data_IF_607312373893
#
_entry.id   IF_607312373893
#
_cell.length_a   1.000
_cell.length_b   1.000
_cell.length_c   1.000
_cell.angle_alpha   90.00
_cell.angle_beta   90.00
_cell.angle_gamma   90.00
#
_symmetry.space_group_name_H-M   'P 1'
#
loop_
_entity.id
_entity.type
_entity.pdbx_description
1 polymer ?
#
# COMPACT_ATOMS: atom_id res chain seq x y z
N UNK A 1 -40.58 -12.80 26.09
CA UNK A 1 -39.50 -10.74 25.38
C UNK A 1 -38.23 -10.71 26.08
N UNK A 2 -37.95 -10.76 27.80
CA UNK A 2 -37.08 -10.16 28.48
C UNK A 2 -35.71 -11.10 27.90
N UNK A 3 -35.45 -12.12 27.71
CA UNK A 3 -34.58 -13.15 27.02
C UNK A 3 -34.36 -13.12 26.11
N UNK A 4 -35.03 -12.77 25.00
CA UNK A 4 -34.59 -12.17 23.75
C UNK A 4 -34.23 -11.01 23.01
N UNK A 5 -34.35 -10.03 24.58
CA UNK A 5 -33.67 -8.73 24.55
C UNK A 5 -32.60 -9.04 25.00
N UNK A 6 -31.91 -9.41 26.02
CA UNK A 6 -31.27 -9.98 26.69
C UNK A 6 -29.87 -10.76 25.60
N UNK A 7 -30.02 -11.17 24.78
CA UNK A 7 -29.47 -12.31 23.67
C UNK A 7 -29.14 -11.52 22.89
N UNK A 8 -29.94 -10.37 22.69
CA UNK A 8 -29.39 -9.42 21.23
C UNK A 8 -28.65 -8.54 22.00
N UNK A 9 -28.61 -8.06 22.63
CA UNK A 9 -27.43 -7.32 23.67
C UNK A 9 -26.44 -7.72 23.91
N UNK A 10 -26.27 -9.08 23.78
CA UNK A 10 -25.13 -9.57 24.15
C UNK A 10 -24.57 -9.88 22.91
N UNK A 11 -25.08 -10.12 21.94
CA UNK A 11 -24.71 -10.13 20.44
C UNK A 11 -23.89 -9.30 19.96
N UNK A 12 -24.71 -8.15 20.61
CA UNK A 12 -24.37 -6.52 19.76
C UNK A 12 -23.11 -6.25 20.47
N UNK A 13 -22.70 -6.38 22.24
CA UNK A 13 -21.64 -6.48 22.97
C UNK A 13 -20.38 -7.23 22.08
N UNK A 14 -20.96 -8.72 21.90
CA UNK A 14 -20.06 -9.32 21.53
C UNK A 14 -19.47 -8.64 19.90
N UNK A 15 -20.57 -8.32 18.94
CA UNK A 15 -19.53 -7.84 17.79
C UNK A 15 -19.27 -6.35 18.22
N UNK A 16 -19.14 -6.07 18.99
CA UNK A 16 -18.65 -4.57 19.02
C UNK A 16 -17.53 -4.72 19.48
N UNK A 17 -16.74 -5.53 20.86
CA UNK A 17 -15.78 -6.21 20.97
C UNK A 17 -14.81 -6.69 20.36
N UNK A 18 -15.28 -7.57 18.74
CA UNK A 18 -14.56 -7.97 18.10
C UNK A 18 -13.98 -7.34 16.43
N UNK A 19 -15.49 -6.32 16.60
CA UNK A 19 -14.72 -5.13 16.19
C UNK A 19 -14.03 -4.25 16.26
N UNK A 20 -14.20 -4.36 17.96
CA UNK A 20 -12.68 -3.26 18.13
C UNK A 20 -11.64 -4.11 17.98
N UNK A 21 -11.56 -5.61 18.38
CA UNK A 21 -10.34 -6.15 18.22
C UNK A 21 -9.79 -6.30 17.32
N UNK A 22 -10.67 -6.88 15.56
CA UNK A 22 -9.99 -6.71 14.48
C UNK A 22 -9.37 -4.86 13.81
N UNK A 23 -10.21 -3.87 14.55
CA UNK A 23 -9.64 -2.84 14.11
C UNK A 23 -8.83 -2.13 15.08
N UNK A 24 -8.10 -2.96 15.61
CA UNK A 24 -6.80 -2.33 16.54
C UNK A 24 -5.27 -3.72 16.46
N UNK A 25 -5.93 -5.07 15.58
CA UNK A 25 -4.78 -5.74 15.45
C UNK A 25 -4.19 -6.07 14.32
N UNK A 26 -3.23 -5.73 14.62
CA UNK A 26 -2.21 -5.66 13.15
C UNK A 26 -1.58 -7.41 12.69
N UNK A 27 -1.86 -8.05 11.51
CA UNK A 27 -1.54 -9.04 11.07
C UNK A 27 -0.37 -8.96 10.50
N UNK A 28 0.83 -9.90 10.41
CA UNK A 28 1.73 -9.89 8.97
C UNK A 28 1.26 -11.01 8.38
N UNK A 29 1.69 -10.79 7.16
CA UNK A 29 1.14 -11.62 6.27
C UNK A 29 2.76 -11.76 5.52
N UNK A 30 3.26 -13.18 5.50
CA UNK A 30 4.33 -13.09 4.90
C UNK A 30 4.59 -13.90 3.19
N UNK A 31 5.00 -13.56 2.59
CA UNK A 31 5.83 -14.06 1.10
C UNK A 31 7.12 -14.12 1.00
N UNK A 32 7.40 -15.35 0.61
CA UNK A 32 8.88 -16.13 0.12
C UNK A 32 8.93 -15.89 -1.38
N UNK A 33 9.58 -15.38 -2.03
CA UNK A 33 9.61 -14.99 -3.18
C UNK A 33 11.30 -15.76 -3.95
N UNK A 34 10.57 -16.15 -4.86
CA UNK A 34 11.84 -17.30 -5.57
C UNK A 34 12.28 -16.87 -7.16
N UNK A 35 12.70 -16.19 -7.61
CA UNK A 35 13.10 -15.66 -8.81
C UNK A 35 14.77 -15.93 -9.10
N UNK A 36 15.15 -16.49 -10.43
CA UNK A 36 16.20 -16.60 -11.10
C UNK A 36 17.12 -15.11 -11.40
N UNK A 37 15.97 -14.23 -11.62
CA UNK A 37 16.80 -13.03 -11.86
C UNK A 37 17.04 -12.41 -10.34
N UNK A 38 16.93 -12.59 -9.48
CA UNK A 38 17.14 -11.98 -7.68
C UNK A 38 18.55 -12.60 -7.35
N UNK A 39 19.75 -11.55 -7.30
CA UNK A 39 20.88 -12.10 -6.89
C UNK A 39 21.39 -12.65 -6.34
N UNK A 40 21.98 -13.51 -5.93
CA UNK A 40 22.52 -14.52 -4.73
C UNK A 40 22.58 -13.77 -3.37
N UNK A 41 23.15 -12.95 -3.76
CA UNK A 41 23.25 -11.44 -2.76
C UNK A 41 22.58 -10.99 -1.79
N UNK A 42 21.23 -10.99 -2.59
CA UNK A 42 19.82 -10.53 -1.82
C UNK A 42 19.08 -11.90 -1.18
N UNK A 43 19.74 -13.33 -1.11
CA UNK A 43 19.64 -14.23 -0.30
C UNK A 43 18.82 -13.44 1.14
N UNK A 44 17.89 -13.93 1.88
CA UNK A 44 16.72 -13.75 2.87
C UNK A 44 16.68 -12.03 2.99
N UNK A 45 16.97 -11.36 1.87
CA UNK A 45 16.76 -9.81 2.37
C UNK A 45 14.74 -9.34 2.53
N UNK A 46 14.71 -9.11 2.99
CA UNK A 46 13.75 -8.49 3.79
C UNK A 46 13.58 -7.28 3.46
N UNK A 47 11.63 -7.14 2.84
CA UNK A 47 11.08 -6.14 2.34
C UNK A 47 9.92 -6.05 3.60
N UNK A 48 9.73 -5.47 4.08
CA UNK A 48 8.37 -4.58 4.55
C UNK A 48 7.85 -3.95 3.83
N UNK A 49 6.55 -4.03 3.31
CA UNK A 49 5.42 -3.41 3.22
C UNK A 49 4.40 -2.39 4.07
N UNK A 50 4.84 -0.83 4.22
CA UNK A 50 3.38 -0.57 4.61
C UNK A 50 2.42 0.46 3.95
N UNK A 51 1.13 0.32 4.07
CA UNK A 51 0.23 0.74 2.68
C UNK A 51 -0.89 1.38 3.58
N UNK A 52 -2.02 2.26 3.57
CA UNK A 52 -3.09 2.29 3.02
C UNK A 52 -3.30 2.62 5.16
N UNK A 53 -2.73 3.28 5.83
CA UNK A 53 -3.20 3.69 7.36
C UNK A 53 -4.19 4.76 7.18
N UNK A 54 -4.05 5.38 6.32
CA UNK A 54 -5.54 6.59 6.63
C UNK A 54 -5.70 7.26 8.03
N UNK A 55 -4.24 7.65 8.77
CA UNK A 55 -4.18 8.59 9.87
C UNK A 55 -4.64 7.69 10.71
N UNK A 56 -4.29 6.15 10.73
CA UNK A 56 -4.48 5.18 11.81
C UNK A 56 -3.45 5.27 12.75
N UNK A 57 -3.77 5.35 14.35
CA UNK A 57 -3.05 5.15 15.17
C UNK A 57 -3.70 4.08 15.89
N UNK A 58 -1.62 2.90 15.78
CA UNK A 58 -2.16 1.69 16.90
C UNK A 58 -1.19 1.83 17.89
N UNK A 59 -2.16 2.54 18.61
CA UNK A 59 -1.50 2.79 20.20
C UNK A 59 -0.81 4.26 20.19
N UNK A 60 -0.17 5.20 21.34
CA UNK A 60 0.59 6.01 21.18
C UNK A 60 1.68 6.53 20.21
N UNK A 61 1.99 7.20 18.94
CA UNK A 61 3.03 7.56 18.69
C UNK A 61 3.03 6.16 17.27
N UNK A 62 1.89 5.45 17.26
CA UNK A 62 1.99 4.22 16.27
C UNK A 62 3.32 3.55 16.66
N UNK A 63 3.20 3.18 18.15
CA UNK A 63 4.40 2.00 18.89
C UNK A 63 4.15 0.54 18.45
N UNK A 64 2.94 0.10 18.16
CA UNK A 64 2.47 -1.04 18.30
C UNK A 64 2.64 -1.37 16.96
N UNK A 65 2.74 -0.62 15.70
CA UNK A 65 2.92 -0.96 14.31
C UNK A 65 4.54 -0.87 14.15
N UNK A 66 5.13 0.45 15.30
CA UNK A 66 6.68 0.49 14.99
C UNK A 66 7.57 -1.27 15.57
N UNK A 67 6.79 -1.31 16.75
CA UNK A 67 7.56 -2.49 17.29
C UNK A 67 7.30 -3.93 16.37
N UNK A 68 6.35 -3.74 15.80
CA UNK A 68 5.58 -5.17 14.66
C UNK A 68 6.85 -4.72 13.54
N UNK A 69 6.97 -3.66 13.00
CA UNK A 69 8.24 -3.57 11.99
C UNK A 69 9.05 -4.06 12.47
N UNK A 70 10.09 -3.54 13.40
CA UNK A 70 11.08 -3.82 14.11
C UNK A 70 11.30 -5.34 14.43
N UNK A 71 10.21 -5.90 14.92
CA UNK A 71 10.10 -7.80 15.08
C UNK A 71 10.21 -8.24 13.72
N UNK A 72 10.08 -7.87 12.54
CA UNK A 72 10.93 -8.08 11.27
C UNK A 72 12.10 -8.19 10.49
N UNK A 73 12.86 -7.41 11.43
CA UNK A 73 13.72 -7.07 11.09
C UNK A 73 14.13 -6.56 9.90
N UNK A 74 13.84 -6.01 9.07
CA UNK A 74 13.45 -5.49 7.36
C UNK A 74 14.92 -5.04 7.61
N UNK A 75 15.35 -5.12 5.68
CA UNK A 75 16.84 -4.59 5.15
C UNK A 75 15.90 -3.13 4.41
N UNK A 76 14.86 -3.07 4.38
CA UNK A 76 14.11 -2.25 3.77
C UNK A 76 12.21 -2.10 3.81
N UNK A 77 12.20 -0.58 3.50
CA UNK A 77 10.45 -0.38 4.09
C UNK A 77 10.03 0.06 2.56
N UNK A 78 9.35 -0.40 2.14
CA UNK A 78 8.26 0.48 1.14
C UNK A 78 7.01 1.02 1.48
N UNK A 79 6.67 2.07 1.39
CA UNK A 79 5.50 2.76 1.41
C UNK A 79 4.48 3.13 0.36
N UNK A 80 3.44 1.90 0.11
CA UNK A 80 2.83 2.30 -0.96
C UNK A 80 1.27 3.16 -1.10
N UNK A 81 1.69 4.29 -0.86
CA UNK A 81 0.61 5.44 -0.41
C UNK A 81 -0.40 5.02 0.81
N UNK A 82 -1.49 6.29 0.82
CA UNK A 82 -2.43 6.12 1.82
C UNK A 82 -2.21 6.69 3.30
N UNK A 83 -1.06 6.95 3.54
CA UNK A 83 -0.61 7.29 4.86
C UNK A 83 -1.82 8.25 5.59
N UNK A 84 -2.32 9.33 4.62
CA UNK A 84 -3.89 10.29 5.02
C UNK A 84 -4.48 9.80 4.43
N UNK A 85 -5.67 10.33 5.10
CA UNK A 85 -7.09 10.25 4.48
C UNK A 85 -7.69 11.20 3.74
N UNK A 86 -6.57 12.55 3.63
CA UNK A 86 -7.14 13.41 3.11
C UNK A 86 -8.00 14.61 2.92
N UNK A 87 -8.69 14.16 4.48
CA UNK A 87 -9.73 14.91 4.58
C UNK A 87 -9.84 15.05 6.56
N UNK A 88 -8.57 14.41 7.20
CA UNK A 88 -7.90 14.76 8.76
C UNK A 88 -7.53 16.05 8.11
N UNK A 89 -7.40 17.06 9.83
CA UNK A 89 -6.49 18.00 9.88
C UNK A 89 -5.05 17.44 10.39
N UNK A 90 -5.01 16.13 10.89
CA UNK A 90 -3.81 15.91 11.95
C UNK A 90 -3.08 14.96 10.85
N UNK A 91 -2.09 15.20 9.86
CA UNK A 91 -1.79 14.51 9.05
C UNK A 91 -0.18 14.02 10.18
N UNK A 92 0.15 14.56 11.39
CA UNK A 92 1.28 14.93 11.29
C UNK A 92 1.35 13.36 12.06
N UNK A 93 0.76 12.70 12.23
CA UNK A 93 0.84 11.27 12.72
C UNK A 93 1.60 9.89 11.52
N UNK A 94 1.43 11.02 10.14
CA UNK A 94 2.15 10.08 9.17
C UNK A 94 3.48 10.68 9.18
N UNK A 95 3.89 12.11 9.18
CA UNK A 95 5.19 12.32 9.23
C UNK A 95 5.66 11.93 10.58
N UNK A 96 5.41 11.96 11.84
CA UNK A 96 5.92 11.23 12.84
C UNK A 96 6.26 9.51 12.66
N UNK A 97 5.34 8.99 11.91
CA UNK A 97 5.65 7.58 11.68
C UNK A 97 6.24 7.96 10.69
N UNK A 98 6.82 7.83 9.47
CA UNK A 98 8.22 8.60 8.57
C UNK A 98 8.83 9.25 9.40
N UNK A 99 9.19 9.80 10.32
CA UNK A 99 10.35 10.14 10.92
C UNK A 99 10.90 8.65 12.12
N UNK A 100 10.61 8.29 12.08
CA UNK A 100 10.60 6.63 13.47
C UNK A 100 11.50 5.96 12.30
N UNK A 101 10.43 5.82 11.40
CA UNK A 101 11.23 4.37 10.38
C UNK A 101 12.43 5.01 9.73
N UNK A 102 12.41 6.28 9.33
CA UNK A 102 13.78 6.85 8.64
C UNK A 102 14.94 6.74 9.69
N UNK A 103 14.49 6.98 10.68
CA UNK A 103 16.21 6.66 11.90
C UNK A 103 16.97 4.79 11.68
N UNK A 104 16.26 4.47 11.70
CA UNK A 104 16.84 2.85 11.34
C UNK A 104 16.61 1.76 10.14
N UNK A 105 15.72 2.57 9.20
CA UNK A 105 15.83 1.94 7.72
C UNK A 105 15.66 2.80 6.22
N UNK A 106 16.21 2.34 5.56
CA UNK A 106 15.84 3.10 4.18
C UNK A 106 14.21 2.84 3.53
N UNK A 107 13.68 3.85 3.73
CA UNK A 107 12.36 3.80 3.30
C UNK A 107 12.40 4.87 2.10
N UNK A 108 11.32 4.33 0.58
CA UNK A 108 10.78 4.58 -0.16
C UNK A 108 9.43 4.65 -0.28
N UNK A 109 8.91 5.69 -0.85
CA UNK A 109 7.70 5.71 -0.24
C UNK A 109 6.92 6.29 -1.74
N UNK A 110 5.89 5.85 -2.13
CA UNK A 110 4.97 6.35 -3.13
C UNK A 110 3.28 6.72 -2.67
N UNK A 111 3.02 8.21 -3.48
CA UNK A 111 1.40 8.59 -3.01
C UNK A 111 0.48 7.66 -3.20
N UNK A 112 -0.57 7.64 -2.54
CA UNK A 112 -1.92 6.89 -2.78
C UNK A 112 -2.69 7.89 -3.31
N UNK A 113 -4.04 7.55 -3.24
CA UNK A 113 -5.11 8.57 -4.06
C UNK A 113 -5.67 9.58 -3.00
N UNK A 114 -5.38 8.87 -1.65
CA UNK A 114 -6.30 9.58 -0.67
C UNK A 114 -4.93 10.89 -0.87
N UNK A 115 -3.64 10.88 -0.64
CA UNK A 115 -3.02 12.06 -0.49
C UNK A 115 -3.26 12.87 -2.26
N UNK A 116 -3.25 12.20 -3.20
CA UNK A 116 -3.41 13.14 -4.51
C UNK A 116 -4.99 13.83 -4.10
N UNK A 117 -6.31 12.87 -3.60
CA UNK A 117 -7.42 14.03 -3.26
C UNK A 117 -7.30 15.00 -2.48
N UNK A 118 -6.81 14.77 -1.65
CA UNK A 118 -6.68 15.95 -0.53
C UNK A 118 -5.84 17.57 -1.05
N UNK A 119 -5.44 17.06 -1.89
CA UNK A 119 -5.17 18.79 -2.81
C UNK A 119 -6.06 19.18 -3.52
N UNK A 120 -7.38 18.29 -3.29
CA UNK A 120 -8.61 18.88 -4.80
C UNK A 120 -9.65 19.25 -3.06
N UNK A 121 -9.68 18.70 -2.30
CA UNK A 121 -10.78 18.77 -1.22
C UNK A 121 -10.58 19.87 -0.11
N UNK A 122 -11.43 20.03 1.05
CA UNK A 122 -11.22 21.03 1.94
C UNK A 122 -10.59 21.73 2.71
N UNK A 123 -9.32 20.85 2.25
CA UNK A 123 -8.32 20.85 3.31
C UNK A 123 -6.70 21.23 2.42
N UNK A 124 -6.98 21.26 1.24
CA UNK A 124 -5.92 21.29 0.51
C UNK A 124 -4.77 22.21 1.10
N UNK A 125 -5.46 23.66 1.96
CA UNK A 125 -3.99 24.20 2.15
C UNK A 125 -2.87 23.65 2.78
N UNK A 126 -3.83 23.02 4.06
CA UNK A 126 -2.72 22.19 5.05
C UNK A 126 -2.37 20.90 4.27
N UNK A 127 -3.00 20.33 3.35
CA UNK A 127 -2.26 19.54 3.00
C UNK A 127 -1.28 19.63 1.51
N UNK A 128 -0.74 21.20 1.30
CA UNK A 128 0.25 21.31 1.02
C UNK A 128 1.36 21.89 1.87
N UNK A 129 0.98 21.85 2.89
CA UNK A 129 2.25 21.85 4.13
C UNK A 129 2.66 20.45 4.74
N UNK A 130 1.69 19.11 4.59
CA UNK A 130 2.10 17.99 4.66
C UNK A 130 2.74 17.57 3.45
N UNK A 131 2.89 18.00 2.07
CA UNK A 131 3.65 17.53 1.05
C UNK A 131 4.63 17.95 1.06
N UNK A 132 5.30 19.30 1.54
CA UNK A 132 6.10 20.17 2.07
C UNK A 132 6.74 19.25 2.85
N UNK A 133 6.36 19.48 4.22
CA UNK A 133 7.03 18.54 5.33
C UNK A 133 7.47 16.65 4.73
N UNK A 134 6.53 15.98 4.25
CA UNK A 134 7.05 15.05 3.55
C UNK A 134 8.13 14.79 2.50
N UNK A 135 8.24 15.77 1.43
CA UNK A 135 9.20 15.97 1.10
C UNK A 135 10.74 16.38 1.41
N UNK A 136 10.71 16.88 2.37
CA UNK A 136 11.77 17.45 3.52
C UNK A 136 12.08 16.20 3.78
N UNK A 137 11.70 14.87 4.02
CA UNK A 137 11.94 13.66 5.29
C UNK A 137 12.60 13.24 4.43
N UNK A 138 13.66 12.16 4.80
CA UNK A 138 14.91 11.72 4.70
C UNK A 138 14.22 10.25 3.66
N UNK A 139 13.32 10.38 3.49
CA UNK A 139 12.52 9.25 2.41
C UNK A 139 13.16 9.17 1.04
N UNK A 140 12.77 8.22 0.37
CA UNK A 140 13.31 8.67 -1.06
C UNK A 140 11.59 8.43 -2.25
N UNK A 141 11.21 9.31 -2.27
CA UNK A 141 10.05 9.39 -2.91
C UNK A 141 10.01 8.96 -4.71
N UNK A 142 9.41 8.22 -4.93
CA UNK A 142 9.43 7.08 -5.84
C UNK A 142 8.24 7.56 -6.79
N UNK A 143 8.47 8.95 -7.28
CA UNK A 143 7.19 9.93 -7.54
C UNK A 143 7.17 9.55 -9.63
N UNK A 144 7.22 8.34 -10.15
CA UNK A 144 7.23 8.02 -11.59
C UNK A 144 9.16 8.21 -11.35
N UNK A 145 9.73 7.38 -10.51
CA UNK A 145 11.10 7.54 -10.42
C UNK A 145 11.48 5.96 -10.17
N UNK A 146 12.69 5.81 -10.52
CA UNK A 146 13.59 4.91 -10.51
C UNK A 146 14.79 4.45 -10.01
N UNK A 147 15.35 3.60 -9.49
CA UNK A 147 16.34 3.24 -8.33
C UNK A 147 17.03 2.07 -8.14
N UNK A 148 18.12 1.71 -8.29
CA UNK A 148 18.92 0.43 -7.74
C UNK A 148 19.44 0.51 -6.17
N UNK A 149 18.58 -0.82 -5.88
CA UNK A 149 18.44 -0.93 -4.80
C UNK A 149 20.23 -2.43 -4.47
N UNK A 150 21.08 -1.61 -3.96
CA UNK A 150 22.49 -2.77 -3.79
C UNK A 150 22.81 -3.43 -2.93
N UNK A 151 23.27 -4.21 -2.79
CA UNK A 151 23.73 -5.37 -1.88
C UNK A 151 24.92 -5.62 -2.55
N UNK A 152 26.33 -5.54 -1.66
CA UNK A 152 27.65 -5.61 -2.74
C UNK A 152 27.53 -4.76 -4.36
N UNK A 153 28.04 -6.31 -5.15
CA UNK A 153 28.19 -5.69 -6.56
C UNK A 153 27.15 -5.82 -7.19
N UNK A 154 25.63 -6.35 -6.45
CA UNK A 154 24.39 -6.71 -7.14
C UNK A 154 23.46 -5.69 -6.67
N UNK A 155 22.50 -5.54 -7.98
CA UNK A 155 21.16 -4.73 -7.26
C UNK A 155 19.61 -5.43 -7.90
N UNK A 156 18.66 -5.31 -7.17
CA UNK A 156 17.28 -5.20 -7.71
C UNK A 156 16.90 -3.89 -8.45
N UNK A 157 16.51 -3.60 -9.26
CA UNK A 157 15.59 -2.40 -9.73
C UNK A 157 14.18 -2.21 -9.06
N UNK A 158 14.24 -0.82 -8.30
CA UNK A 158 12.59 -0.58 -7.37
C UNK A 158 12.18 0.47 -8.65
N UNK A 159 11.01 0.42 -8.96
CA UNK A 159 10.54 1.82 -9.64
C UNK A 159 8.95 2.20 -8.56
N UNK A 160 9.26 3.36 -8.60
CA UNK A 160 7.42 3.64 -8.60
C UNK A 160 7.11 4.64 -9.02
N UNK A 161 5.45 4.28 -9.17
CA UNK A 161 4.55 5.02 -10.91
C UNK A 161 3.52 5.15 -9.55
N UNK A 162 2.93 6.76 -10.00
CA UNK A 162 1.78 7.24 -9.61
C UNK A 162 0.82 7.28 -10.95
N UNK A 163 -0.09 6.54 -10.23
CA UNK A 163 -1.23 6.25 -10.94
C UNK A 163 -2.11 8.22 -10.84
N UNK A 164 -2.82 8.27 -11.97
CA UNK A 164 -3.57 9.71 -11.99
C UNK A 164 -4.78 9.44 -10.85
N UNK A 165 -5.65 10.53 -10.87
CA UNK A 165 -5.84 10.34 -9.70
C UNK A 165 -7.93 9.71 -10.57
N UNK A 166 -7.85 10.32 -11.42
CA UNK A 166 -8.88 9.76 -12.60
C UNK A 166 -9.27 9.07 -13.00
N UNK A 167 -8.27 7.58 -12.83
CA UNK A 167 -8.21 6.56 -12.79
C UNK A 167 -8.87 5.93 -11.54
N UNK A 168 -8.84 6.39 -10.46
CA UNK A 168 -10.23 5.99 -9.09
C UNK A 168 -10.83 6.29 -9.19
N UNK A 169 -12.18 5.02 -9.41
CA UNK A 169 -13.51 4.67 -10.36
C UNK A 169 -14.30 5.59 -8.87
N UNK A 170 -13.86 5.72 -7.49
CA UNK A 170 -15.33 6.00 -6.90
C UNK A 170 -14.90 7.34 -6.41
N UNK A 171 -13.59 8.08 -6.81
CA UNK A 171 -13.57 9.71 -6.73
C UNK A 171 -14.64 10.60 -7.25
N UNK A 172 -14.84 10.32 -8.03
CA UNK A 172 -15.84 10.86 -9.67
C UNK A 172 -17.25 10.35 -9.72
N UNK A 173 -18.18 10.88 -9.16
CA UNK A 173 -19.46 10.33 -9.25
C UNK A 173 -20.25 10.38 -11.12
N UNK A 174 -19.41 10.10 -12.07
CA UNK A 174 -19.95 10.03 -13.66
C UNK A 174 -18.95 8.97 -13.90
N UNK A 175 -18.50 7.96 -13.50
CA UNK A 175 -18.61 6.27 -14.53
C UNK A 175 -17.83 5.90 -15.09
N UNK A 176 -17.03 7.42 -15.76
CA UNK A 176 -15.89 7.18 -16.92
C UNK A 176 -14.66 7.10 -16.01
N UNK A 177 -14.31 5.82 -16.05
CA UNK A 177 -13.16 5.33 -15.59
C UNK A 177 -12.02 5.39 -16.64
N UNK A 178 -11.12 5.81 -16.60
CA UNK A 178 -10.18 6.38 -17.37
C UNK A 178 -9.45 5.07 -17.34
N UNK A 179 -9.03 4.50 -18.14
CA UNK A 179 -8.41 3.25 -18.06
C UNK A 179 -6.93 3.84 -18.78
N UNK A 180 -5.78 3.39 -18.40
CA UNK A 180 -4.43 3.39 -18.94
C UNK A 180 -4.43 3.55 -20.30
N UNK A 181 -3.42 4.19 -20.57
CA UNK A 181 -2.35 3.83 -21.86
C UNK A 181 -2.13 2.46 -21.54
N UNK A 182 -1.81 1.78 -23.15
CA UNK A 182 -1.16 0.48 -23.05
C UNK A 182 0.63 0.74 -22.38
N UNK A 183 0.76 1.43 -23.23
CA UNK A 183 2.45 2.34 -23.08
C UNK A 183 2.63 2.90 -21.84
N UNK A 184 1.18 3.54 -21.06
CA UNK A 184 1.57 4.45 -19.94
C UNK A 184 2.90 3.91 -19.23
N UNK A 185 2.89 2.90 -18.50
CA UNK A 185 4.17 2.58 -17.83
C UNK A 185 5.54 2.71 -18.15
N UNK A 186 5.89 2.74 -19.78
CA UNK A 186 6.98 2.53 -20.15
C UNK A 186 6.80 3.68 -20.60
N UNK A 187 5.79 5.08 -20.60
CA UNK A 187 5.99 6.18 -20.84
C UNK A 187 6.68 6.93 -19.98
N UNK A 188 6.32 6.67 -18.67
CA UNK A 188 6.48 7.31 -17.26
C UNK A 188 7.80 6.87 -16.88
N UNK A 189 7.87 5.68 -17.36
CA UNK A 189 9.41 4.69 -15.96
C UNK A 189 10.65 4.00 -17.44
N UNK A 190 10.50 4.21 -18.87
CA UNK A 190 10.84 3.70 -19.75
C UNK A 190 10.96 2.47 -19.98
N UNK A 191 11.88 1.81 -20.21
CA UNK A 191 12.18 0.04 -20.43
C UNK A 191 12.76 -0.35 -19.34
N UNK A 192 12.50 -1.44 -19.19
CA UNK A 192 12.91 -2.61 -18.25
C UNK A 192 14.30 -3.15 -18.73
N UNK A 193 14.79 -3.90 -18.00
CA UNK A 193 16.15 -4.91 -18.35
C UNK A 193 15.36 -6.27 -17.83
N UNK A 194 14.99 -6.81 -18.67
CA UNK A 194 14.04 -8.09 -18.83
C UNK A 194 14.98 -9.03 -18.14
N UNK A 195 16.27 -9.05 -18.24
CA UNK A 195 17.59 -9.71 -17.64
C UNK A 195 17.52 -9.65 -15.97
N UNK A 196 17.47 -8.45 -15.36
CA UNK A 196 17.16 -7.48 -13.96
C UNK A 196 15.96 -8.27 -13.32
N UNK A 197 16.11 -8.01 -11.97
CA UNK A 197 14.98 -7.86 -11.13
C UNK A 197 14.27 -6.99 -10.98
N UNK A 198 12.81 -6.39 -11.45
CA UNK A 198 12.14 -5.80 -11.07
C UNK A 198 10.89 -5.43 -10.37
N UNK A 199 11.27 -4.68 -9.79
CA UNK A 199 10.00 -4.32 -8.59
C UNK A 199 9.40 -3.02 -8.53
N UNK A 200 7.97 -3.36 -8.89
CA UNK A 200 7.05 -2.26 -9.19
C UNK A 200 6.32 -1.80 -8.04
N UNK A 201 6.47 -0.66 -7.41
CA UNK A 201 5.28 -0.21 -6.55
C UNK A 201 4.57 0.79 -7.25
N UNK A 202 3.34 0.58 -6.75
CA UNK A 202 2.37 1.49 -7.42
C UNK A 202 0.98 1.10 -6.48
N UNK A 203 0.03 2.35 -6.43
CA UNK A 203 -0.50 2.21 -5.07
C UNK A 203 -2.13 1.19 -5.51
N UNK A 204 -2.37 0.99 -6.75
CA UNK A 204 -3.53 0.16 -6.95
C UNK A 204 -3.10 -1.46 -7.88
N UNK A 205 -3.42 -1.82 -7.53
CA UNK A 205 -3.27 -3.48 -8.52
C UNK A 205 -4.11 -3.16 -9.30
N UNK A 206 -5.12 -2.54 -9.58
CA UNK A 206 -6.09 -2.60 -10.60
C UNK A 206 -5.65 -2.82 -12.34
N UNK A 207 -4.34 -2.39 -12.13
CA UNK A 207 -3.59 -2.48 -14.05
C UNK A 207 -2.47 -3.43 -14.15
N UNK A 208 -2.79 -4.18 -13.09
CA UNK A 208 -1.57 -5.59 -12.76
C UNK A 208 -1.47 -6.29 -14.05
N UNK A 209 -2.20 -6.09 -15.16
CA UNK A 209 -1.93 -6.66 -16.47
C UNK A 209 -1.14 -6.08 -17.30
N UNK A 210 -1.19 -4.53 -17.09
CA UNK A 210 0.08 -3.66 -17.65
C UNK A 210 1.16 -3.59 -16.75
N UNK A 211 1.34 -3.31 -15.78
CA UNK A 211 3.08 -3.80 -14.87
C UNK A 211 3.53 -5.00 -15.09
N UNK A 212 2.74 -5.90 -15.32
CA UNK A 212 3.40 -7.35 -15.59
C UNK A 212 3.88 -7.67 -17.21
N UNK A 213 2.92 -6.55 -18.05
CA UNK A 213 3.38 -6.71 -19.30
C UNK A 213 4.72 -5.68 -20.09
N UNK A 214 4.60 -4.66 -19.02
CA UNK A 214 5.67 -3.47 -18.58
C UNK A 214 6.54 -4.59 -18.45
N UNK A 215 6.51 -5.67 -17.97
CA UNK A 215 8.07 -6.25 -17.43
C UNK A 215 8.37 -6.15 -15.72
N UNK A 216 7.16 -5.89 -14.83
CA UNK A 216 7.50 -6.14 -13.51
C UNK A 216 7.46 -7.78 -13.05
N UNK A 217 8.80 -7.81 -12.09
CA UNK A 217 8.64 -9.07 -11.64
C UNK A 217 7.71 -9.27 -10.39
N UNK A 218 7.57 -8.43 -9.76
CA UNK A 218 7.05 -7.97 -8.38
C UNK A 218 6.40 -6.41 -8.45
N UNK A 219 4.89 -7.11 -8.37
CA UNK A 219 4.07 -5.44 -7.77
C UNK A 219 3.74 -5.55 -6.70
N UNK A 220 4.03 -4.10 -5.72
CA UNK A 220 3.75 -3.99 -4.22
C UNK A 220 2.96 -2.65 -4.61
N UNK A 221 1.30 -3.07 -3.92
CA UNK A 221 0.18 -2.25 -3.72
C UNK A 221 -0.63 -2.22 -2.66
N UNK A 222 -1.39 -1.32 -2.40
CA UNK A 222 -2.41 -1.01 -1.45
C UNK A 222 -3.51 -0.58 -2.29
N UNK A 223 -4.42 0.28 -1.65
CA UNK A 223 -5.78 0.74 -2.25
C UNK A 223 -6.91 -0.24 -1.89
N UNK A 224 -6.44 -1.34 -2.16
CA UNK A 224 -8.20 -2.77 -2.05
C UNK A 224 -8.32 -2.45 -0.25
N UNK A 225 -7.50 -2.69 0.20
CA UNK A 225 -7.35 -2.87 1.53
C UNK A 225 -7.74 -4.34 2.28
N UNK A 226 -7.60 -5.29 1.30
CA UNK A 226 -8.31 -6.17 1.38
C UNK A 226 -9.72 -6.70 1.63
N UNK A 227 -10.28 -5.62 0.98
CA UNK A 227 -11.84 -5.75 1.18
C UNK A 227 -12.45 -4.87 2.38
N UNK A 228 -13.61 -4.25 2.49
CA UNK A 228 -14.37 -4.04 3.83
C UNK A 228 -14.72 -4.58 4.89
N UNK A 229 -14.64 -5.41 4.46
CA UNK A 229 -15.54 -6.99 5.11
C UNK A 229 -14.79 -7.82 4.67
N UNK A 230 -14.59 -8.51 5.31
CA UNK A 230 -13.59 -10.12 5.02
C UNK A 230 -14.48 -10.94 5.83
N UNK A 231 -14.91 -12.09 4.98
CA UNK A 231 -15.84 -13.91 6.29
C UNK A 231 -14.24 -14.48 5.56
N UNK A 232 -14.56 -15.07 6.93
CA UNK A 232 -13.34 -16.66 6.89
C UNK A 232 -13.40 -17.25 5.44
N UNK A 233 -12.46 -17.35 5.28
CA UNK A 233 -12.50 -18.45 4.04
C UNK A 233 -13.28 -17.83 2.78
N UNK A 234 -13.69 -16.91 2.61
CA UNK A 234 -14.35 -16.51 1.62
C UNK A 234 -13.68 -15.26 0.68
N UNK A 235 -12.81 -14.07 1.52
CA UNK A 235 -11.98 -13.04 0.93
C UNK A 235 -12.91 -12.02 1.48
N UNK A 236 -12.66 -11.02 0.98
CA UNK A 236 -13.25 -9.66 0.83
C UNK A 236 -14.33 -9.64 0.18
N UNK A 237 -15.50 -9.00 0.95
CA UNK A 237 -16.56 -9.21 0.47
C UNK A 237 -17.08 -7.77 -0.29
N UNK A 238 -16.58 -6.97 -0.34
CA UNK A 238 -17.05 -5.10 -0.34
C UNK A 238 -15.55 -4.67 -0.75
N UNK A 239 -15.39 -4.34 -1.97
CA UNK A 239 -14.14 -3.30 -2.27
C UNK A 239 -14.42 -1.78 -1.55
N UNK A 240 -13.52 -1.08 -1.52
CA UNK A 240 -13.62 0.69 -1.09
C UNK A 240 -14.23 1.08 -2.79
N UNK A 241 -14.07 0.82 -4.11
CA UNK A 241 -15.07 0.91 -5.14
C UNK A 241 -16.43 0.40 -5.03
N UNK A 242 -16.98 -0.15 -4.22
CA UNK A 242 -18.58 -0.69 -3.97
C UNK A 242 -18.58 -1.64 -4.59
N UNK A 243 -17.27 -2.61 -5.15
CA UNK A 243 -17.30 -3.92 -6.01
C UNK A 243 -17.61 -5.24 -4.74
N UNK A 244 -18.72 -6.19 -5.02
CA UNK A 244 -18.45 -7.42 -4.03
C UNK A 244 -17.84 -8.12 -4.57
N UNK A 245 -17.21 -8.94 -4.01
CA UNK A 245 -15.82 -10.02 -4.56
C UNK A 245 -15.03 -9.99 -5.27
N UNK A 246 -14.21 -8.13 -4.84
CA UNK A 246 -12.97 -8.22 -5.29
C UNK A 246 -11.67 -8.78 -6.14
N UNK A 247 -11.47 -9.38 -7.11
CA UNK A 247 -10.63 -9.84 -7.63
C UNK A 247 -9.55 -10.03 -7.16
N UNK A 248 -9.17 -8.80 -6.24
CA UNK A 248 -7.76 -8.61 -6.28
C UNK A 248 -7.66 -8.63 -4.64
N UNK A 249 -8.31 -9.16 -3.86
CA UNK A 249 -8.64 -9.01 -2.29
C UNK A 249 -7.43 -10.04 -1.54
N UNK A 250 -6.91 -10.70 -1.86
CA UNK A 250 -6.13 -11.77 -1.50
C UNK A 250 -4.97 -11.71 -2.05
N UNK A 251 -3.75 -11.57 -1.04
CA UNK A 251 -2.22 -11.01 -1.13
C UNK A 251 -1.34 -12.10 -1.89
N UNK A 252 -1.84 -12.69 -3.05
CA UNK A 252 -1.12 -13.34 -3.54
C UNK A 252 -1.47 -13.88 -4.93
N UNK A 253 -1.12 -13.06 -6.04
CA UNK A 253 -1.56 -13.24 -7.29
C UNK A 253 -0.02 -13.36 -8.00
N UNK A 254 -0.22 -15.05 -8.35
CA UNK A 254 0.86 -15.36 -9.52
C UNK A 254 0.30 -15.94 -10.63
N UNK A 255 0.96 -14.59 -11.77
CA UNK A 255 0.87 -14.83 -12.87
C UNK A 255 2.03 -15.72 -13.21
N UNK A 256 2.10 -16.84 -13.47
CA UNK A 256 3.08 -17.99 -13.65
C UNK A 256 3.20 -17.61 -15.41
N UNK A 257 3.84 -16.73 -15.81
CA UNK A 257 4.06 -16.35 -17.70
C UNK A 257 4.83 -17.51 -17.97
N UNK A 258 3.96 -18.84 -18.07
CA UNK A 258 4.84 -19.81 -19.30
C UNK A 258 4.55 -19.50 -20.46
N UNK A 259 6.14 -19.69 -21.31
CA UNK A 259 6.72 -18.67 -22.46
C UNK A 259 5.24 -19.13 -23.73
#
# INVERSE_FOLDING_TARGET
>A
MIIKVSMTVLVLILLYILYKYETQHIETTEYTIFNKKIPKEFDNFKIVQVSDLHNKVFDKNNKVLIDKIESLNPDVIFITGDLVDGENKNFQVALDLIDNLVEKYEVYHIIGNHEQKSLIKKYKHLYKDYFKELYSKKIINMENESVRIYRGNSHLNLYGLIIPLECYPYLFANNKKLELSDNFVEDNLGKVNENEYNILLAHTPFFFEKYAKWGADLVLAGHVHGGIIRIPFVGGVLSPNREFFPKYDWGNMKKIIAL
#
